data_IF_896485190250
#
_entry.id   IF_896485190250
#
_cell.length_a   1.000
_cell.length_b   1.000
_cell.length_c   1.000
_cell.angle_alpha   90.00
_cell.angle_beta   90.00
_cell.angle_gamma   90.00
#
_symmetry.space_group_name_H-M   'P 1'
#
loop_
_entity.id
_entity.type
_entity.pdbx_description
1 polymer ?
#
# COMPACT_ATOMS: atom_id res chain seq x y z
N UNK A 1 -2.09 9.04 -16.74
CA UNK A 1 -3.62 8.08 -17.04
C UNK A 1 -3.04 7.17 -16.02
N UNK A 2 -2.41 6.53 -15.89
CA UNK A 2 -2.31 5.38 -14.65
C UNK A 2 -2.35 5.64 -13.53
N UNK A 3 -2.42 7.00 -12.48
CA UNK A 3 -2.28 7.11 -11.40
C UNK A 3 -3.94 7.58 -11.13
N UNK A 4 -4.44 7.96 -12.02
CA UNK A 4 -6.14 8.06 -12.15
C UNK A 4 -6.93 7.21 -12.52
N UNK A 5 -6.27 6.04 -12.84
CA UNK A 5 -6.95 4.39 -12.89
C UNK A 5 -6.72 3.99 -11.21
N UNK A 6 -5.31 4.16 -11.06
CA UNK A 6 -4.94 3.87 -9.54
C UNK A 6 -5.88 3.57 -8.48
N UNK A 7 -6.31 5.15 -8.44
CA UNK A 7 -7.00 5.70 -7.54
C UNK A 7 -8.66 5.18 -7.76
N UNK A 8 -9.09 4.90 -8.89
CA UNK A 8 -10.27 4.25 -9.27
C UNK A 8 -10.59 3.30 -8.61
N UNK A 9 -9.73 2.29 -8.42
CA UNK A 9 -9.96 1.06 -7.46
C UNK A 9 -10.60 1.39 -5.76
N UNK A 10 -11.99 1.60 -6.13
CA UNK A 10 -13.07 2.19 -5.05
C UNK A 10 -13.27 0.86 -4.00
N UNK A 11 -13.51 -0.33 -4.60
CA UNK A 11 -13.66 -1.31 -4.13
C UNK A 11 -12.99 -3.00 -4.20
N UNK A 12 -13.33 -3.84 -2.95
CA UNK A 12 -12.10 -4.96 -3.30
C UNK A 12 -12.62 -5.83 -4.55
N UNK A 13 -14.03 -5.65 -4.60
CA UNK A 13 -14.31 -7.00 -5.58
C UNK A 13 -12.90 -6.09 -7.37
N UNK A 14 -12.90 -4.45 -7.47
CA UNK A 14 -11.49 -3.97 -8.40
C UNK A 14 -10.47 -4.41 -8.05
N UNK A 15 -10.10 -4.17 -6.88
CA UNK A 15 -8.88 -4.72 -6.46
C UNK A 15 -8.26 -5.75 -6.85
N UNK A 16 -9.44 -6.66 -6.93
CA UNK A 16 -9.17 -8.38 -7.09
C UNK A 16 -9.11 -8.81 -8.57
N UNK A 17 -9.86 -7.84 -9.10
CA UNK A 17 -9.86 -8.36 -10.63
C UNK A 17 -8.52 -7.74 -10.88
N UNK A 18 -8.12 -6.37 -10.59
CA UNK A 18 -7.26 -5.72 -11.39
C UNK A 18 -5.71 -6.37 -11.63
N UNK A 19 -5.13 -6.10 -12.48
CA UNK A 19 -3.55 -6.47 -12.17
C UNK A 19 -2.85 -5.42 -12.48
N UNK A 20 -2.04 -5.35 -11.08
CA UNK A 20 -1.43 -4.45 -10.91
C UNK A 20 -0.16 -4.37 -11.95
N UNK A 21 0.43 -3.08 -12.81
CA UNK A 21 1.65 -3.35 -12.98
C UNK A 21 2.64 -3.68 -11.79
N UNK A 22 3.47 -4.84 -12.43
CA UNK A 22 4.55 -5.70 -11.36
C UNK A 22 4.97 -4.33 -11.14
N UNK A 23 5.79 -4.22 -10.15
CA UNK A 23 6.98 -3.52 -9.21
C UNK A 23 7.82 -4.42 -8.79
N UNK A 24 9.14 -4.49 -9.25
CA UNK A 24 10.21 -5.40 -8.24
C UNK A 24 10.65 -4.40 -7.30
N UNK A 25 10.56 -5.46 -5.75
CA UNK A 25 10.93 -4.77 -5.16
C UNK A 25 12.31 -5.21 -4.50
N UNK A 26 13.79 -4.31 -4.39
CA UNK A 26 14.97 -4.69 -3.84
C UNK A 26 15.05 -4.67 -3.09
N UNK A 27 15.27 -6.29 -2.12
CA UNK A 27 15.84 -6.77 -1.68
C UNK A 27 16.72 -6.32 -0.58
N UNK A 28 17.98 -6.06 -1.29
CA UNK A 28 19.39 -5.72 -0.84
C UNK A 28 19.70 -4.37 -1.64
N UNK A 29 18.95 -3.18 -0.88
CA UNK A 29 19.68 -2.04 -1.39
C UNK A 29 21.44 -1.92 -1.53
N UNK A 30 22.10 -1.27 -2.23
CA UNK A 30 23.10 -0.61 -2.33
C UNK A 30 23.14 0.41 -0.88
N UNK A 31 22.38 1.23 -0.90
CA UNK A 31 22.68 2.10 0.23
C UNK A 31 20.68 2.36 1.15
N UNK A 32 20.85 2.38 2.21
CA UNK A 32 19.78 2.50 3.28
C UNK A 32 19.99 3.58 3.47
N UNK A 33 20.89 4.90 3.18
CA UNK A 33 20.63 6.54 3.47
C UNK A 33 20.33 7.12 2.86
N UNK A 34 19.00 7.95 3.85
CA UNK A 34 18.12 8.70 2.82
C UNK A 34 19.14 9.80 1.85
N UNK A 35 20.09 10.32 2.99
CA UNK A 35 20.69 11.09 1.62
C UNK A 35 20.88 10.87 0.44
N UNK A 36 21.17 9.90 0.41
CA UNK A 36 21.49 9.19 -1.21
C UNK A 36 20.53 8.97 -1.88
N UNK A 37 19.53 8.85 -1.60
CA UNK A 37 18.40 9.29 -2.19
C UNK A 37 17.80 10.77 -2.77
N UNK A 38 17.51 11.54 -1.64
CA UNK A 38 17.35 13.41 -1.92
C UNK A 38 18.22 13.57 -3.17
N UNK A 39 17.46 14.75 -3.85
CA UNK A 39 18.50 15.59 -4.57
C UNK A 39 17.55 16.90 -5.03
N UNK A 40 18.64 18.10 -4.99
CA UNK A 40 18.18 19.30 -5.44
C UNK A 40 17.97 19.31 -6.95
N UNK A 41 18.63 18.49 -7.24
CA UNK A 41 18.80 18.38 -8.87
C UNK A 41 17.24 18.38 -9.61
N UNK A 42 16.97 19.24 -10.87
CA UNK A 42 15.60 18.38 -11.52
C UNK A 42 15.84 16.89 -12.03
N UNK A 43 14.47 16.39 -12.02
CA UNK A 43 14.34 15.20 -12.46
C UNK A 43 14.86 15.15 -13.97
N UNK A 44 15.29 13.14 -14.14
CA UNK A 44 15.72 13.37 -16.15
C UNK A 44 15.05 12.42 -16.28
N UNK A 45 13.87 12.06 -15.68
CA UNK A 45 12.37 11.48 -16.55
C UNK A 45 10.93 11.57 -15.88
N UNK A 46 10.27 12.27 -16.25
CA UNK A 46 9.13 12.44 -15.60
C UNK A 46 7.55 11.28 -16.63
N UNK A 47 8.50 10.76 -17.53
CA UNK A 47 7.77 9.82 -18.09
C UNK A 47 6.87 8.32 -17.28
N UNK A 48 5.55 8.43 -17.61
CA UNK A 48 5.03 7.25 -16.30
C UNK A 48 4.94 6.29 -16.94
N UNK A 49 5.32 5.45 -18.16
CA UNK A 49 6.10 4.51 -18.33
C UNK A 49 7.27 3.88 -18.12
N UNK A 50 8.38 5.09 -17.93
CA UNK A 50 9.47 4.67 -17.59
C UNK A 50 9.64 4.47 -16.04
N UNK A 51 9.04 5.43 -15.26
CA UNK A 51 8.53 5.37 -13.63
C UNK A 51 7.86 4.24 -13.31
N UNK A 52 7.74 3.67 -14.03
CA UNK A 52 6.58 2.14 -13.75
C UNK A 52 7.68 1.04 -13.61
N UNK A 53 8.74 1.05 -14.15
CA UNK A 53 9.53 -0.05 -14.79
C UNK A 53 10.73 -0.01 -13.53
N UNK A 54 10.67 1.38 -12.82
CA UNK A 54 11.93 1.18 -11.82
C UNK A 54 11.60 0.66 -10.79
N UNK A 55 12.20 -0.38 -10.34
CA UNK A 55 12.09 -0.67 -9.15
C UNK A 55 11.94 -0.35 -7.61
N UNK A 56 10.97 -0.65 -6.74
CA UNK A 56 10.72 0.45 -5.67
C UNK A 56 11.80 -0.37 -4.72
N UNK A 57 12.54 1.10 -3.51
CA UNK A 57 13.70 0.25 -3.04
C UNK A 57 12.56 -0.19 -1.63
N UNK A 58 13.21 -1.14 -0.72
CA UNK A 58 12.55 -1.68 0.79
C UNK A 58 11.87 -1.05 0.98
N UNK A 59 10.68 -1.48 1.76
CA UNK A 59 9.57 -1.19 2.30
C UNK A 59 9.93 0.15 3.78
N UNK A 60 11.22 -0.46 4.52
CA UNK A 60 11.60 0.69 5.14
C UNK A 60 12.19 1.50 4.66
N UNK A 61 13.14 1.53 3.60
CA UNK A 61 13.79 2.59 2.97
C UNK A 61 12.76 3.68 2.48
N UNK A 62 11.64 3.01 1.90
CA UNK A 62 10.38 3.95 1.74
C UNK A 62 9.14 4.21 2.50
N UNK A 63 9.36 4.18 3.54
CA UNK A 63 8.91 4.34 4.58
C UNK A 63 9.30 5.66 5.06
N UNK A 64 11.02 5.59 5.12
CA UNK A 64 11.85 6.72 5.65
C UNK A 64 11.74 8.06 4.99
N UNK A 65 11.80 7.72 3.33
CA UNK A 65 11.27 8.77 2.39
C UNK A 65 10.01 8.91 2.45
N UNK A 66 9.09 8.82 2.50
CA UNK A 66 7.76 9.23 3.15
C UNK A 66 8.07 10.54 4.22
N UNK A 67 8.60 9.82 5.18
CA UNK A 67 8.53 10.64 6.59
C UNK A 67 9.25 11.79 6.19
N UNK A 68 10.59 11.73 5.51
CA UNK A 68 11.38 13.18 5.44
C UNK A 68 10.87 13.46 4.16
N UNK A 69 10.10 13.69 3.19
CA UNK A 69 9.24 14.41 2.32
C UNK A 69 8.22 15.11 3.11
N UNK A 70 7.87 14.57 4.20
CA UNK A 70 6.30 14.90 4.72
C UNK A 70 7.19 16.04 6.12
N UNK A 71 8.12 16.03 6.79
CA UNK A 71 8.77 17.14 7.79
C UNK A 71 8.95 18.58 7.14
N UNK A 72 8.95 18.57 5.97
CA UNK A 72 9.32 19.80 5.15
C UNK A 72 8.59 21.24 5.87
N UNK A 73 8.03 21.20 7.33
CA UNK A 73 7.06 22.02 7.63
C UNK A 73 7.88 23.00 8.26
N UNK A 74 9.38 22.41 8.69
CA UNK A 74 10.55 23.38 9.64
C UNK A 74 11.28 24.17 8.43
N UNK A 75 10.63 25.16 8.16
CA UNK A 75 11.38 26.31 7.03
C UNK A 75 12.77 27.04 8.20
N UNK A 76 12.81 26.46 9.09
CA UNK A 76 14.08 27.06 9.51
C UNK A 76 15.63 26.92 9.41
N UNK A 77 15.67 25.83 8.59
CA UNK A 77 17.01 25.24 8.05
C UNK A 77 17.55 25.61 6.97
N UNK A 78 16.79 26.69 6.36
CA UNK A 78 18.27 27.09 4.70
C UNK A 78 17.78 26.51 3.94
N UNK A 79 17.77 24.87 3.74
CA UNK A 79 18.60 24.13 2.81
C UNK A 79 17.44 23.87 1.70
N UNK A 80 17.50 23.99 0.49
CA UNK A 80 16.69 23.86 -0.55
C UNK A 80 15.58 22.27 -0.62
N UNK A 81 14.47 22.50 -0.52
CA UNK A 81 13.83 21.50 -0.62
C UNK A 81 14.17 20.46 -1.48
N UNK A 82 14.30 19.34 -1.56
CA UNK A 82 14.62 17.55 -2.40
C UNK A 82 13.96 17.92 -3.33
N UNK A 83 14.11 17.99 -4.85
CA UNK A 83 13.39 18.23 -6.06
C UNK A 83 12.87 16.93 -6.79
N UNK A 84 14.15 15.88 -6.67
CA UNK A 84 14.14 14.29 -7.14
C UNK A 84 14.77 13.72 -6.55
N UNK A 85 14.23 11.89 -6.18
CA UNK A 85 14.92 10.93 -6.05
C UNK A 85 15.79 10.18 -6.81
N UNK A 86 17.04 10.18 -6.13
CA UNK A 86 17.71 9.21 -6.97
C UNK A 86 17.47 7.36 -6.49
N UNK A 87 17.89 6.54 -7.11
CA UNK A 87 17.98 5.30 -7.19
C UNK A 87 19.14 4.41 -6.51
N UNK A 88 19.13 5.28 -5.51
CA UNK A 88 20.62 4.88 -4.55
C UNK A 88 20.76 3.00 -3.93
N UNK A 89 19.26 2.10 -4.27
CA UNK A 89 18.82 1.01 -4.73
C UNK A 89 19.51 0.30 -5.48
N UNK A 90 20.13 1.03 -6.58
CA UNK A 90 19.91 0.03 -8.02
C UNK A 90 21.60 0.34 -8.33
N UNK A 91 22.01 -0.22 -8.90
CA UNK A 91 23.22 -0.34 -9.75
C UNK A 91 23.52 1.20 -9.77
N UNK A 92 25.24 1.00 -9.75
CA UNK A 92 25.97 2.47 -10.17
C UNK A 92 25.71 3.16 -10.84
N UNK A 93 24.85 2.46 -12.39
CA UNK A 93 25.23 3.21 -13.73
C UNK A 93 23.90 3.45 -13.84
N UNK A 94 23.33 3.50 -12.43
CA UNK A 94 21.80 3.57 -12.50
C UNK A 94 21.68 5.28 -11.90
N UNK A 95 22.59 5.78 -10.81
CA UNK A 95 23.18 6.89 -10.12
C UNK A 95 21.90 7.96 -10.39
N UNK A 96 22.84 7.62 -12.36
CA UNK A 96 22.61 9.12 -13.00
C UNK A 96 20.76 9.73 -12.86
N UNK A 97 20.07 8.84 -12.99
CA UNK A 97 18.68 8.27 -12.88
C UNK A 97 18.17 9.21 -11.93
N UNK A 98 17.17 10.53 -12.06
CA UNK A 98 16.46 11.52 -11.27
C UNK A 98 15.03 11.18 -11.99
N UNK A 99 14.27 10.82 -10.44
CA UNK A 99 12.85 10.90 -10.68
C UNK A 99 12.14 11.85 -9.63
N UNK A 100 11.03 12.09 -10.82
CA UNK A 100 10.20 13.52 -9.38
C UNK A 100 10.02 12.78 -8.34
N UNK A 101 9.98 13.75 -7.14
CA UNK A 101 9.41 13.32 -5.94
C UNK A 101 8.21 12.40 -5.84
N UNK A 102 7.59 12.69 -6.88
CA UNK A 102 6.18 12.13 -6.71
C UNK A 102 5.70 10.52 -6.89
N UNK A 103 7.47 9.66 -7.29
CA UNK A 103 7.42 8.47 -7.11
C UNK A 103 7.58 7.79 -6.02
N UNK A 104 7.71 8.60 -4.94
CA UNK A 104 7.65 7.90 -3.41
C UNK A 104 6.07 7.59 -3.36
N UNK A 105 5.08 8.79 -3.43
CA UNK A 105 4.01 8.31 -3.55
C UNK A 105 3.45 7.34 -4.49
N UNK A 106 3.66 6.84 -5.82
CA UNK A 106 3.41 5.95 -6.68
C UNK A 106 3.79 4.59 -5.99
N UNK A 107 5.15 4.60 -5.50
CA UNK A 107 5.84 3.07 -4.85
C UNK A 107 5.31 2.83 -3.63
N UNK A 108 4.41 3.71 -2.83
CA UNK A 108 3.93 3.38 -1.47
C UNK A 108 2.70 3.02 -1.93
N UNK A 109 1.83 3.93 -2.71
CA UNK A 109 0.84 3.12 -2.82
C UNK A 109 0.59 1.62 -3.72
N UNK A 110 1.51 1.30 -4.60
CA UNK A 110 1.44 0.29 -5.21
C UNK A 110 1.91 -1.05 -4.07
N UNK A 111 2.66 -0.35 -3.30
CA UNK A 111 2.81 -1.20 -2.09
C UNK A 111 1.63 -1.96 -1.07
N UNK A 112 0.98 -0.62 -1.01
CA UNK A 112 -0.01 -0.94 -0.16
C UNK A 112 -1.07 -1.52 -1.02
N UNK A 113 -1.06 -1.26 -2.26
CA UNK A 113 -2.17 -2.02 -3.00
C UNK A 113 -2.22 -3.94 -3.57
N UNK A 114 -0.73 -4.23 -3.30
CA UNK A 114 -0.47 -5.22 -3.22
C UNK A 114 -0.40 -6.30 -1.79
N UNK A 115 -0.25 -4.94 -0.96
CA UNK A 115 -0.86 -6.15 0.43
C UNK A 115 -2.19 -5.99 0.68
N UNK A 116 -2.87 -5.26 0.23
CA UNK A 116 -4.19 -5.56 0.17
C UNK A 116 -4.81 -6.36 -0.44
N UNK A 117 -4.25 -6.79 -1.45
CA UNK A 117 -4.47 -7.53 -2.51
C UNK A 117 -4.41 -9.25 -2.16
N UNK A 118 -2.98 -9.10 -1.59
CA UNK A 118 -2.80 -10.34 -0.83
C UNK A 118 -3.74 -11.06 0.05
N UNK A 119 -4.12 -9.97 1.41
CA UNK A 119 -4.76 -10.17 2.37
C UNK A 119 -6.10 -10.52 1.78
N UNK A 120 -6.71 -9.67 1.04
CA UNK A 120 -8.23 -9.71 0.50
C UNK A 120 -8.13 -11.28 -0.29
N UNK A 121 -7.40 -11.50 -0.57
CA UNK A 121 -7.14 -12.75 -1.65
C UNK A 121 -7.06 -13.91 -1.02
N UNK A 122 -6.39 -14.04 0.28
CA UNK A 122 -6.36 -14.86 1.48
C UNK A 122 -7.93 -15.04 1.82
N UNK A 123 -8.25 -13.70 2.38
CA UNK A 123 -9.61 -14.08 3.15
C UNK A 123 -10.35 -14.50 2.01
N UNK A 124 -10.47 -14.07 0.93
CA UNK A 124 -11.81 -14.72 -0.12
C UNK A 124 -11.47 -16.38 -0.31
N UNK A 125 -10.14 -16.48 -0.69
CA UNK A 125 -10.02 -17.65 -0.71
C UNK A 125 -10.37 -18.98 0.41
N UNK A 126 -10.38 -18.45 1.68
CA UNK A 126 -10.95 -18.82 2.62
C UNK A 126 -12.09 -18.85 2.96
N UNK A 127 -12.80 -18.04 2.85
CA UNK A 127 -14.55 -17.67 2.89
C UNK A 127 -15.23 -18.99 1.71
N UNK A 128 -14.55 -19.05 0.32
CA UNK A 128 -15.03 -20.00 -0.39
C UNK A 128 -15.05 -21.08 0.11
N UNK A 129 -13.68 -21.96 0.79
CA UNK A 129 -13.24 -22.93 1.46
C UNK A 129 -14.38 -23.50 1.86
N UNK A 130 -14.88 -22.48 3.13
CA UNK A 130 -16.05 -22.70 3.91
C UNK A 130 -16.97 -23.16 3.22
N UNK A 131 -17.21 -22.57 2.66
CA UNK A 131 -18.90 -22.38 1.69
C UNK A 131 -18.51 -23.80 1.15
N UNK A 132 -17.52 -24.72 0.65
CA UNK A 132 -17.46 -25.68 0.44
C UNK A 132 -17.32 -27.14 1.34
N UNK A 133 -17.15 -26.85 2.65
CA UNK A 133 -17.32 -27.65 3.44
C UNK A 133 -18.60 -27.76 4.68
N UNK A 134 -19.55 -26.81 4.72
CA UNK A 134 -21.05 -26.31 5.10
C UNK A 134 -21.70 -26.71 3.97
N UNK A 135 -22.82 -27.94 4.18
CA UNK A 135 -24.14 -28.38 2.91
C UNK A 135 -25.39 -27.04 3.92
N UNK A 136 -24.84 -26.81 4.50
CA UNK A 136 -25.94 -25.49 4.90
C UNK A 136 -25.38 -23.99 4.42
N UNK A 137 -25.92 -23.95 3.65
CA UNK A 137 -25.96 -22.15 2.74
C UNK A 137 -26.03 -21.43 4.13
N UNK A 138 -25.00 -20.77 4.56
CA UNK A 138 -25.56 -19.78 5.83
C UNK A 138 -25.37 -18.12 4.99
N UNK A 139 -26.71 -17.98 5.41
CA UNK A 139 -27.16 -16.84 4.75
C UNK A 139 -26.18 -15.71 4.74
N UNK A 140 -26.02 -15.51 6.15
CA UNK A 140 -24.68 -14.36 7.02
C UNK A 140 -23.62 -14.27 6.07
N UNK A 141 -22.83 -15.37 5.65
CA UNK A 141 -21.81 -15.78 4.80
C UNK A 141 -22.03 -14.90 3.31
N UNK A 142 -23.22 -15.44 2.67
CA UNK A 142 -23.23 -14.29 1.52
C UNK A 142 -23.03 -13.18 1.33
N UNK A 143 -24.02 -12.72 2.58
CA UNK A 143 -24.34 -10.92 3.20
C UNK A 143 -23.23 -10.75 3.39
N UNK A 144 -21.82 -11.48 4.08
CA UNK A 144 -20.68 -11.09 3.92
C UNK A 144 -19.64 -10.75 2.93
N UNK A 145 -19.91 -11.90 1.93
CA UNK A 145 -19.20 -11.78 0.77
C UNK A 145 -19.37 -10.58 -0.07
N UNK A 146 -20.99 -10.07 -0.06
CA UNK A 146 -21.49 -9.27 -0.94
C UNK A 146 -20.82 -8.04 -0.57
N UNK A 147 -21.20 -7.64 1.21
CA UNK A 147 -20.49 -6.89 1.77
C UNK A 147 -19.01 -6.23 1.50
N UNK A 148 -18.36 -7.37 1.14
CA UNK A 148 -17.06 -7.28 0.89
C UNK A 148 -16.63 -7.09 -0.55
N UNK A 149 -17.79 -7.10 -1.57
CA UNK A 149 -17.02 -6.58 -2.77
C UNK A 149 -17.51 -5.52 -3.01
N UNK A 150 -18.22 -4.71 -1.86
CA UNK A 150 -18.62 -3.13 -2.18
C UNK A 150 -17.60 -2.72 -1.03
N UNK A 151 -16.92 -3.16 -0.16
CA UNK A 151 -16.22 -2.64 0.87
C UNK A 151 -15.23 -1.84 0.01
N UNK A 152 -14.33 -0.62 0.88
CA UNK A 152 -13.29 0.10 0.15
C UNK A 152 -12.26 -0.96 0.76
N UNK A 153 -11.35 -0.82 -0.16
CA UNK A 153 -9.68 -1.94 0.13
C UNK A 153 -8.81 -0.74 0.62
N UNK A 154 -8.85 0.36 0.84
CA UNK A 154 -7.67 1.25 1.32
C UNK A 154 -8.16 1.80 2.42
N UNK A 155 -8.19 2.68 3.07
CA UNK A 155 -8.18 3.46 4.22
C UNK A 155 -8.47 3.38 5.56
N UNK A 156 -8.82 3.89 6.85
CA UNK A 156 -9.08 3.65 8.05
C UNK A 156 -10.52 3.40 8.35
N UNK A 157 -10.79 2.66 8.81
CA UNK A 157 -11.87 2.30 9.72
C UNK A 157 -12.57 3.28 10.52
N UNK A 158 -13.47 3.84 10.28
CA UNK A 158 -14.03 5.15 11.72
C UNK A 158 -15.73 4.40 11.76
N UNK A 159 -16.20 4.65 12.45
CA UNK A 159 -17.06 4.36 13.66
C UNK A 159 -16.76 3.23 15.17
N UNK A 160 -15.94 3.18 15.36
CA UNK A 160 -15.12 2.22 16.57
C UNK A 160 -14.37 3.35 17.28
N UNK A 161 -14.55 2.25 18.98
CA UNK A 161 -13.44 2.95 20.09
C UNK A 161 -11.99 3.76 19.78
N UNK A 162 -11.42 2.52 18.79
CA UNK A 162 -10.29 3.13 18.10
C UNK A 162 -10.37 3.51 16.85
N UNK A 163 -11.53 4.76 16.35
CA UNK A 163 -11.20 5.42 15.23
C UNK A 163 -10.21 5.92 14.57
N UNK A 164 -9.96 5.60 13.03
CA UNK A 164 -9.14 6.19 12.41
C UNK A 164 -7.73 5.09 12.98
N UNK A 165 -7.93 4.16 13.39
CA UNK A 165 -6.53 3.46 13.69
C UNK A 165 -6.14 1.89 13.08
N UNK A 166 -7.50 1.17 12.52
CA UNK A 166 -7.70 0.07 11.74
C UNK A 166 -7.14 0.58 10.89
N UNK A 167 -6.95 -0.07 9.93
CA UNK A 167 -6.75 -0.47 8.14
C UNK A 167 -7.54 -1.04 8.14
N UNK A 168 -8.46 -0.73 6.39
CA UNK A 168 -9.21 -1.89 5.90
C UNK A 168 -8.83 -2.53 5.70
N UNK A 169 -7.39 -2.81 5.21
CA UNK A 169 -6.38 -4.14 5.24
C UNK A 169 -6.46 -4.91 6.49
N UNK A 170 -6.26 -4.38 7.22
CA UNK A 170 -6.35 -5.50 8.45
C UNK A 170 -7.85 -6.20 8.65
N UNK A 171 -8.86 -5.56 8.39
CA UNK A 171 -10.24 -6.30 8.17
C UNK A 171 -10.09 -7.68 7.58
N UNK A 172 -9.50 -7.91 6.31
CA UNK A 172 -9.39 -8.77 5.59
C UNK A 172 -8.94 -9.90 6.52
N UNK A 173 -8.33 -10.15 7.84
CA UNK A 173 -7.71 -11.10 9.00
C UNK A 173 -9.18 -11.24 9.45
N UNK A 174 -10.37 -10.85 9.32
CA UNK A 174 -11.51 -11.12 10.32
C UNK A 174 -12.39 -12.20 9.42
N UNK A 175 -12.72 -11.91 8.16
CA UNK A 175 -12.91 -12.73 6.91
C UNK A 175 -12.33 -14.23 6.87
N UNK A 176 -11.01 -14.29 7.64
CA UNK A 176 -10.03 -15.12 7.00
C UNK A 176 -9.89 -16.43 8.89
N UNK A 177 -10.62 -15.73 9.67
CA UNK A 177 -10.63 -16.37 11.48
C UNK A 177 -8.84 -16.12 12.02
N UNK A 178 -8.22 -15.20 11.48
CA UNK A 178 -7.18 -14.78 12.01
C UNK A 178 -7.12 -13.95 13.44
N UNK A 179 -8.53 -15.24 13.93
CA UNK A 179 -8.91 -13.96 14.96
C UNK A 179 -8.15 -13.49 16.78
N UNK A 180 -6.99 -14.19 16.48
CA UNK A 180 -6.41 -14.16 17.89
C UNK A 180 -5.32 -12.82 18.09
N UNK A 181 -5.72 -11.42 17.94
CA UNK A 181 -4.60 -10.02 18.29
C UNK A 181 -5.81 -9.17 18.90
N UNK A 182 -5.41 -9.22 19.89
CA UNK A 182 -6.46 -8.35 21.04
C UNK A 182 -7.03 -6.87 20.26
N UNK A 183 -6.43 -6.50 19.42
CA UNK A 183 -6.73 -5.59 18.62
C UNK A 183 -7.88 -5.62 17.86
N UNK A 184 -8.32 -7.24 17.35
CA UNK A 184 -9.87 -8.22 17.28
C UNK A 184 -10.87 -7.63 18.39
N UNK A 185 -10.42 -8.46 19.28
CA UNK A 185 -11.32 -8.62 20.65
C UNK A 185 -11.88 -6.93 21.06
N UNK A 186 -11.21 -6.23 20.32
CA UNK A 186 -11.64 -4.79 21.21
C UNK A 186 -12.31 -4.63 20.26
N UNK A 187 -12.32 -4.67 18.81
CA UNK A 187 -12.94 -4.44 17.47
C UNK A 187 -14.52 -5.06 18.15
N UNK A 188 -14.46 -6.13 18.23
CA UNK A 188 -15.97 -6.94 18.59
C UNK A 188 -16.69 -6.26 19.63
N UNK A 189 -15.90 -5.93 20.83
CA UNK A 189 -16.16 -5.74 21.88
C UNK A 189 -17.28 -3.93 21.61
N UNK A 190 -16.36 -3.00 20.58
CA UNK A 190 -17.05 -1.95 20.38
C UNK A 190 -18.50 -1.79 19.44
N UNK A 191 -18.92 -3.50 19.19
CA UNK A 191 -19.97 -3.91 18.19
C UNK A 191 -21.18 -4.71 18.80
N UNK A 192 -21.11 -4.51 20.16
CA UNK A 192 -21.27 -5.28 21.36
C UNK A 192 -22.28 -4.50 22.22
#
# INVERSE_FOLDING_TARGET
>A
MALKELQKARTIKQLLEWTPPKIDIIIHPLSSSIDDYLSTDEPTTTSMDSLLLIPAPSPLVLQKLVDALCDEEDDDKGTDPPKSIRCAHLTKTSMDVRLPVSIVNLWSLLMQMNEARSAWSKAKAHLIKLAESDEESDTVREDVLDSLVVAGWAGKLHGFSRNGATTMTAVAAYASVKWLKDDHINLALDLL
#
